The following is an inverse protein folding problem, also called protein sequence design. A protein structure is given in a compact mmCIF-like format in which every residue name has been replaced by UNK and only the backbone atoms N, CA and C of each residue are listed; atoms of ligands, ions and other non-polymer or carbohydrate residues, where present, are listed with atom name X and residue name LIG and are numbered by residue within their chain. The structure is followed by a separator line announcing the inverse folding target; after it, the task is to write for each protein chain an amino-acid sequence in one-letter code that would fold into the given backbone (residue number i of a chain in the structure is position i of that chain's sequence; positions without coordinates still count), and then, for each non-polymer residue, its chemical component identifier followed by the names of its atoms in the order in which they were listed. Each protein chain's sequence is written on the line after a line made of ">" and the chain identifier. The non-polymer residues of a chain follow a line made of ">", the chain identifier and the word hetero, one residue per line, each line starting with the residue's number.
data_IF_785781905786
#
_entry.id   IF_785781905786
#
_cell.length_a   1.000
_cell.length_b   1.000
_cell.length_c   1.000
_cell.angle_alpha   90.00
_cell.angle_beta   90.00
_cell.angle_gamma   90.00
#
_symmetry.space_group_name_H-M   'P 1'
#
loop_
_entity.id
_entity.type
_entity.pdbx_description
1 polymer ?
#
# COMPACT_ATOMS: atom_id res chain seq x y z
N UNK A 1 -9.41 -9.53 0.87
CA UNK A 1 -8.16 -8.77 1.56
C UNK A 1 -8.95 -7.54 2.33
N UNK A 2 -9.26 -7.25 3.63
CA UNK A 2 -9.00 -6.33 4.46
C UNK A 2 -8.32 -5.55 4.44
N UNK A 3 -7.77 -4.46 4.16
CA UNK A 3 -6.45 -3.74 4.64
C UNK A 3 -6.57 -2.22 4.91
N UNK A 4 -6.26 -2.01 5.92
CA UNK A 4 -5.64 -0.61 6.55
C UNK A 4 -4.50 -0.01 6.46
N UNK A 5 -4.57 0.81 6.21
CA UNK A 5 -3.43 1.86 6.04
C UNK A 5 -3.28 2.49 7.35
N UNK A 6 -1.84 2.67 8.40
CA UNK A 6 -1.63 3.38 8.88
C UNK A 6 -0.77 4.17 8.86
N UNK A 7 0.18 5.37 9.34
CA UNK A 7 1.00 6.12 9.59
C UNK A 7 1.61 6.29 10.59
N UNK A 8 2.35 5.62 10.84
CA UNK A 8 3.67 5.30 12.15
C UNK A 8 4.27 6.11 12.50
N UNK A 9 4.00 7.17 13.37
CA UNK A 9 4.72 8.03 14.16
C UNK A 9 5.78 7.45 14.42
N UNK A 10 7.26 8.11 14.25
CA UNK A 10 8.16 7.86 14.48
C UNK A 10 9.44 7.65 13.66
N UNK A 11 8.99 7.15 11.89
CA UNK A 11 10.00 7.08 11.06
C UNK A 11 9.16 8.00 10.18
N UNK A 12 10.24 8.72 9.33
CA UNK A 12 10.47 9.78 8.13
C UNK A 12 9.20 9.17 7.04
N UNK A 13 7.85 10.23 7.62
CA UNK A 13 7.08 9.97 6.55
C UNK A 13 6.77 9.07 5.72
N UNK A 14 6.32 7.77 6.42
CA UNK A 14 6.40 6.63 6.19
C UNK A 14 4.75 5.85 6.21
N UNK A 15 4.35 5.21 5.27
CA UNK A 15 3.35 4.52 5.18
C UNK A 15 3.23 3.12 5.64
N UNK A 16 2.62 2.54 6.11
CA UNK A 16 2.37 1.37 6.64
C UNK A 16 1.00 0.74 6.27
N UNK A 17 0.73 -0.39 6.15
CA UNK A 17 -0.13 -0.96 5.58
C UNK A 17 0.15 -2.45 6.20
N UNK A 18 -0.87 -2.67 6.86
CA UNK A 18 -1.38 -4.49 7.42
C UNK A 18 -2.70 -4.54 6.99
N UNK A 19 -2.73 -6.24 6.57
CA UNK A 19 -4.16 -6.76 6.48
C UNK A 19 -4.29 -7.78 6.99
N UNK A 20 -5.07 -8.52 6.54
CA UNK A 20 -5.35 -9.94 6.65
C UNK A 20 -6.00 -10.41 5.25
N UNK A 21 -5.72 -11.86 4.94
CA UNK A 21 -5.61 -12.78 3.77
C UNK A 21 -6.90 -13.43 3.97
N UNK A 22 -8.16 -13.21 3.64
CA UNK A 22 -8.87 -14.08 3.60
C UNK A 22 -8.85 -15.70 2.92
N UNK A 23 -7.86 -16.09 2.78
CA UNK A 23 -7.16 -17.20 2.25
C UNK A 23 -8.25 -17.51 1.21
N UNK A 24 -8.15 -16.98 -0.10
CA UNK A 24 -8.74 -17.97 -1.21
C UNK A 24 -7.82 -18.86 -2.01
N UNK A 25 -8.27 -19.34 -2.92
CA UNK A 25 -7.58 -20.56 -3.60
C UNK A 25 -6.87 -19.66 -4.45
N UNK A 26 -7.23 -18.51 -5.06
CA UNK A 26 -6.91 -18.44 -6.70
C UNK A 26 -5.54 -17.32 -6.14
N UNK A 27 -5.14 -16.82 -5.02
CA UNK A 27 -4.24 -15.92 -4.60
C UNK A 27 -2.91 -16.68 -3.51
N UNK A 28 -1.82 -16.36 -4.47
CA UNK A 28 -0.44 -16.87 -3.82
C UNK A 28 0.35 -16.15 -2.85
N UNK A 29 0.87 -16.69 -1.76
CA UNK A 29 1.33 -15.81 -1.06
C UNK A 29 2.83 -15.44 -1.08
N UNK A 30 2.73 -15.44 -2.40
CA UNK A 30 4.46 -14.72 -3.38
C UNK A 30 3.82 -13.64 -4.02
N UNK A 31 2.78 -13.39 -4.14
CA UNK A 31 1.83 -12.15 -4.99
C UNK A 31 2.91 -10.87 -4.33
N UNK A 32 3.48 -10.16 -5.16
CA UNK A 32 3.67 -8.84 -4.44
C UNK A 32 2.44 -8.09 -4.24
N UNK A 33 2.80 -7.48 -3.56
CA UNK A 33 1.69 -6.01 -2.84
C UNK A 33 2.47 -4.76 -3.70
N UNK A 34 1.01 -4.37 -3.94
CA UNK A 34 1.32 -3.03 -4.90
C UNK A 34 0.83 -2.12 -3.60
N UNK A 35 1.41 -1.05 -3.32
CA UNK A 35 1.17 0.01 -2.29
C UNK A 35 1.18 1.35 -2.79
N UNK A 36 0.35 2.36 -3.01
CA UNK A 36 0.28 3.65 -3.39
C UNK A 36 -0.61 4.50 -2.60
N UNK A 37 0.20 6.22 -2.79
CA UNK A 37 -0.71 7.19 -1.98
C UNK A 37 -0.35 8.20 -3.08
N UNK A 38 -2.03 8.85 -3.08
CA UNK A 38 -2.21 10.08 -4.07
C UNK A 38 -1.98 11.11 -2.83
N UNK A 39 -1.76 12.37 -3.79
CA UNK A 39 -1.96 13.99 -2.76
C UNK A 39 -2.99 14.55 -3.77
N UNK A 40 -4.09 14.71 -3.68
CA UNK A 40 -4.90 15.83 -3.98
C UNK A 40 -4.56 16.89 -4.16
N UNK A 41 -3.57 17.66 -3.51
CA UNK A 41 -3.30 18.98 -3.40
C UNK A 41 -2.20 19.20 -4.32
N UNK A 42 -1.23 18.28 -4.07
CA UNK A 42 0.07 18.19 -5.08
C UNK A 42 -0.63 17.68 -6.53
N UNK A 43 -1.46 17.01 -6.75
CA UNK A 43 -1.84 16.46 -7.76
C UNK A 43 -0.78 14.91 -8.32
N UNK A 44 -0.20 14.50 -7.30
CA UNK A 44 0.85 13.59 -7.80
C UNK A 44 0.67 12.27 -6.88
N UNK A 45 0.69 10.93 -7.53
CA UNK A 45 0.88 9.68 -7.18
C UNK A 45 2.13 9.16 -6.69
N UNK A 46 2.70 8.65 -5.92
CA UNK A 46 4.18 7.63 -5.85
C UNK A 46 3.51 6.50 -5.16
N UNK A 47 3.68 5.24 -5.71
CA UNK A 47 3.45 3.67 -5.59
C UNK A 47 4.77 2.55 -5.81
N UNK A 48 4.85 2.00 -5.85
CA UNK A 48 5.69 0.70 -5.34
C UNK A 48 4.67 -0.25 -6.25
N UNK A 49 5.29 -1.36 -7.03
CA UNK A 49 4.88 -2.53 -7.46
C UNK A 49 5.64 -3.59 -6.93
N UNK A 50 7.13 -3.49 -6.26
CA UNK A 50 7.62 -4.70 -5.15
C UNK A 50 7.13 -4.18 -3.58
N UNK A 51 6.23 -3.94 -3.50
CA UNK A 51 6.14 -3.50 -1.62
C UNK A 51 6.32 -5.12 -0.73
N UNK A 52 6.76 -5.89 -1.36
CA UNK A 52 6.61 -7.04 -0.48
C UNK A 52 5.47 -8.12 -1.02
N UNK A 53 6.18 -9.84 -0.55
CA UNK A 53 5.55 -11.07 -0.26
C UNK A 53 4.10 -10.26 0.12
N UNK A 54 3.03 -10.63 0.03
CA UNK A 54 1.70 -10.52 0.30
C UNK A 54 1.36 -11.66 1.64
N UNK A 55 1.66 -12.29 1.50
CA UNK A 55 1.95 -13.45 2.76
C UNK A 55 2.80 -12.98 4.08
N UNK A 56 3.97 -11.51 3.76
CA UNK A 56 4.13 -10.82 5.25
C UNK A 56 3.17 -9.96 5.51
N UNK A 57 1.85 -9.67 5.08
CA UNK A 57 0.51 -9.16 5.68
C UNK A 57 1.21 -8.04 6.75
N UNK A 58 2.20 -7.22 6.43
CA UNK A 58 2.89 -5.86 6.12
C UNK A 58 3.83 -5.34 5.24
N UNK A 59 3.29 -4.15 4.46
CA UNK A 59 4.38 -3.76 3.95
C UNK A 59 4.69 -1.62 4.10
N UNK A 60 5.49 -1.51 3.57
CA UNK A 60 5.64 0.20 4.12
C UNK A 60 6.23 1.07 2.55
N UNK A 61 5.71 2.14 2.36
CA UNK A 61 6.14 3.21 1.23
C UNK A 61 6.15 4.10 1.87
N UNK A 62 7.74 4.54 1.47
CA UNK A 62 8.31 5.92 1.76
C UNK A 62 7.45 7.34 1.31
N UNK A 63 6.87 7.85 1.79
CA UNK A 63 5.72 9.02 0.97
C UNK A 63 6.62 10.73 1.94
N UNK A 64 7.78 10.52 1.74
CA UNK A 64 8.85 11.71 2.37
C UNK A 64 8.16 13.16 1.74
N UNK A 65 8.01 12.69 0.36
CA UNK A 65 7.57 13.58 -0.47
C UNK A 65 6.26 14.59 -0.17
N UNK A 66 5.30 13.79 0.99
CA UNK A 66 4.48 14.35 0.54
C UNK A 66 4.15 14.69 2.17
N UNK A 67 5.45 14.93 3.23
CA UNK A 67 5.47 15.54 4.77
C UNK A 67 4.06 16.61 4.93
N UNK A 68 3.65 16.36 5.74
CA UNK A 68 2.70 17.63 6.39
C UNK A 68 1.56 17.69 4.67
N UNK A 69 0.95 16.68 4.62
CA UNK A 69 -0.36 16.45 3.46
C UNK A 69 -1.09 15.61 4.16
N UNK A 70 -2.61 16.00 3.57
CA UNK A 70 -3.39 14.63 3.35
C UNK A 70 -3.11 13.46 2.27
N UNK A 71 -2.94 12.26 2.06
CA UNK A 71 -3.07 11.56 0.99
C UNK A 71 -3.79 10.32 1.04
N UNK A 72 -4.48 10.02 0.09
CA UNK A 72 -5.61 9.10 -0.36
C UNK A 72 -4.23 7.61 -0.39
N UNK A 73 -4.96 6.64 0.49
CA UNK A 73 -4.11 5.34 0.31
C UNK A 73 -4.91 4.50 -0.70
N UNK A 74 -3.91 3.33 -1.02
CA UNK A 74 -4.17 2.31 -1.78
C UNK A 74 -3.69 0.99 -1.70
N UNK A 75 -4.19 -0.06 -1.63
CA UNK A 75 -3.22 -1.38 -1.56
C UNK A 75 -4.04 -2.20 -2.93
N UNK A 76 -3.06 -2.92 -3.65
CA UNK A 76 -2.93 -3.91 -4.72
C UNK A 76 -2.60 -4.84 -4.75
N UNK A 77 -2.91 -5.82 -5.37
CA UNK A 77 -1.95 -6.67 -5.20
C UNK A 77 -1.63 -7.55 -6.97
N UNK A 78 -0.09 -7.83 -7.27
CA UNK A 78 0.56 -8.18 -8.78
C UNK A 78 0.85 -10.08 -8.58
N UNK A 79 0.61 -10.14 -9.42
CA UNK A 79 1.43 -11.92 -9.58
C UNK A 79 2.82 -11.89 -9.11
N UNK A 80 3.14 -12.87 -8.76
CA UNK A 80 4.92 -12.75 -8.85
C UNK A 80 5.66 -13.09 -10.45
N UNK A 81 4.82 -13.31 -11.47
CA UNK A 81 5.25 -13.50 -12.87
C UNK A 81 4.59 -11.56 -13.55
N UNK A 82 4.37 -11.36 -12.71
CA UNK A 82 3.58 -9.78 -13.24
C UNK A 82 2.42 -9.59 -14.05
N UNK A 83 2.06 -10.73 -14.24
CA UNK A 83 0.95 -11.34 -15.49
C UNK A 83 -0.75 -10.69 -15.07
N UNK A 84 -0.47 -11.09 -13.92
CA UNK A 84 -2.18 -10.59 -13.44
C UNK A 84 -1.99 -9.47 -11.92
N UNK A 85 -2.71 -8.69 -12.23
CA UNK A 85 -2.97 -7.64 -11.76
C UNK A 85 -4.28 -7.41 -10.92
N UNK A 86 -4.74 -7.33 -9.27
CA UNK A 86 -5.99 -7.30 -8.98
C UNK A 86 -6.04 -5.69 -8.64
N UNK A 87 -7.34 -5.62 -8.55
CA UNK A 87 -8.08 -4.48 -8.53
C UNK A 87 -7.56 -3.64 -7.13
N UNK A 88 -7.25 -2.43 -6.91
CA UNK A 88 -6.87 -1.91 -6.03
C UNK A 88 -7.90 -1.49 -4.77
N UNK A 89 -7.82 -1.51 -3.93
CA UNK A 89 -8.71 -1.18 -2.53
C UNK A 89 -8.36 0.10 -1.69
N UNK A 90 -9.15 1.21 -1.18
CA UNK A 90 -8.99 2.21 -0.75
C UNK A 90 -9.05 1.77 0.43
N UNK A 91 -7.65 2.33 0.95
CA UNK A 91 -7.51 2.05 2.79
C UNK A 91 -7.43 3.29 3.87
N UNK A 92 -7.87 4.28 3.15
CA UNK A 92 -8.45 5.35 4.06
C UNK A 92 -7.62 7.02 3.34
N UNK A 93 -7.66 7.77 4.21
CA UNK A 93 -6.47 9.19 3.93
C UNK A 93 -6.15 9.12 5.49
N UNK A 94 -4.59 9.76 4.89
CA UNK A 94 -3.71 9.63 6.01
C UNK A 94 -2.72 11.04 5.82
N UNK A 95 -2.86 11.96 7.16
CA UNK A 95 -1.65 12.93 6.82
C UNK A 95 -0.66 12.34 7.19
N UNK A 96 0.57 12.46 6.18
CA UNK A 96 1.88 12.19 6.49
C UNK A 96 2.55 12.75 7.58
N UNK A 97 3.06 12.40 8.20
CA UNK A 97 4.18 12.81 9.41
C UNK A 97 5.35 12.53 9.93
#
# INVERSE_FOLDING_TARGET
>A
MTAIAIVIAGSKCELTWSWSDGGSSDTSPTDQVILAAYCPEMRMAIFTTSGGDRSALTASLNAVTFAGKLVETYIGAISADGRNVATSIFTGEVTVS
#
